data_IF_659167310225
#
_entry.id   IF_659167310225
#
_cell.length_a   1.000
_cell.length_b   1.000
_cell.length_c   1.000
_cell.angle_alpha   90.00
_cell.angle_beta   90.00
_cell.angle_gamma   90.00
#
_symmetry.space_group_name_H-M   'P 1'
#
loop_
_entity.id
_entity.type
_entity.pdbx_description
1 polymer ?
#
# COMPACT_ATOMS: atom_id res chain seq x y z
N UNK A 1 -9.88 23.02 0.88
CA UNK A 1 -9.84 22.22 1.85
C UNK A 1 -8.30 22.27 2.56
N UNK A 2 -7.26 22.43 1.79
CA UNK A 2 -5.90 22.61 2.41
C UNK A 2 -5.45 23.40 3.64
N UNK A 3 -6.14 24.87 3.20
CA UNK A 3 -6.35 25.85 3.81
C UNK A 3 -7.00 25.99 6.09
N UNK A 4 -8.00 25.29 5.48
CA UNK A 4 -8.91 24.68 6.77
C UNK A 4 -7.72 23.74 7.29
N UNK A 5 -7.66 22.44 6.53
CA UNK A 5 -6.55 21.58 7.74
C UNK A 5 -5.14 22.20 8.39
N UNK A 6 -4.63 23.13 7.40
CA UNK A 6 -3.26 24.12 8.13
C UNK A 6 -4.18 24.94 9.46
N UNK A 7 -5.11 25.46 9.28
CA UNK A 7 -5.86 26.12 10.15
C UNK A 7 -6.30 25.20 11.63
N UNK A 8 -6.20 24.04 11.21
CA UNK A 8 -6.80 22.86 12.07
C UNK A 8 -8.39 23.06 12.22
N UNK A 9 -8.79 23.88 11.78
CA UNK A 9 -10.26 23.45 11.07
C UNK A 9 -10.62 22.39 11.01
N UNK A 10 -9.89 21.12 9.92
CA UNK A 10 -10.47 19.96 9.80
C UNK A 10 -8.87 19.04 10.43
N UNK A 11 -9.54 17.79 10.67
CA UNK A 11 -8.49 17.08 11.01
C UNK A 11 -7.64 16.23 9.99
N UNK A 12 -6.10 15.69 10.38
CA UNK A 12 -5.59 14.82 9.41
C UNK A 12 -6.37 13.94 8.67
N UNK A 13 -7.23 13.18 9.23
CA UNK A 13 -8.15 12.29 9.00
C UNK A 13 -8.65 12.60 7.80
N UNK A 14 -9.90 13.81 8.06
CA UNK A 14 -10.29 14.49 6.60
C UNK A 14 -9.82 14.88 5.70
N UNK A 15 -8.71 15.37 6.11
CA UNK A 15 -7.75 15.88 5.04
C UNK A 15 -7.04 14.86 4.30
N UNK A 16 -6.79 14.37 4.68
CA UNK A 16 -6.61 12.55 3.52
C UNK A 16 -7.84 11.98 2.82
N UNK A 17 -9.18 11.71 3.73
CA UNK A 17 -10.35 11.41 3.21
C UNK A 17 -10.15 12.30 1.43
N UNK A 18 -10.45 13.80 2.23
CA UNK A 18 -10.68 14.94 0.95
C UNK A 18 -9.63 14.40 0.08
N UNK A 19 -8.32 14.12 0.51
CA UNK A 19 -7.27 14.20 -0.62
C UNK A 19 -7.45 12.84 -1.70
N UNK A 20 -8.02 12.03 -0.64
CA UNK A 20 -8.54 10.47 -1.73
C UNK A 20 -9.42 10.67 -2.43
N UNK A 21 -10.41 11.46 -2.01
CA UNK A 21 -11.83 11.79 -3.40
C UNK A 21 -11.18 12.69 -4.55
N UNK A 22 -10.64 13.67 -4.26
CA UNK A 22 -10.78 14.53 -5.23
C UNK A 22 -9.81 13.36 -6.46
N UNK A 23 -8.78 12.71 -5.85
CA UNK A 23 -7.81 11.96 -6.59
C UNK A 23 -8.89 10.78 -7.29
N UNK A 24 -10.10 10.71 -7.04
CA UNK A 24 -10.91 9.78 -8.05
C UNK A 24 -10.80 8.59 -6.90
N UNK A 25 -10.26 8.42 -5.92
CA UNK A 25 -10.62 7.41 -5.02
C UNK A 25 -11.78 6.78 -4.40
N UNK A 26 -12.30 5.80 -4.40
CA UNK A 26 -13.75 5.31 -4.17
C UNK A 26 -13.91 4.36 -3.24
N UNK A 27 -15.15 3.73 -2.83
CA UNK A 27 -15.15 2.88 -1.65
C UNK A 27 -16.14 1.82 -2.48
N UNK A 28 -16.65 2.37 -3.90
CA UNK A 28 -16.84 0.91 -4.68
C UNK A 28 -16.41 0.45 -5.99
N UNK A 29 -15.04 0.62 -5.90
CA UNK A 29 -13.93 0.11 -6.66
C UNK A 29 -12.65 -0.08 -5.74
N UNK A 30 -12.64 -1.93 -5.28
CA UNK A 30 -11.31 -1.71 -4.84
C UNK A 30 -9.96 -1.30 -5.26
N UNK A 31 -9.51 -1.54 -6.47
CA UNK A 31 -8.48 -1.16 -6.98
C UNK A 31 -8.29 0.48 -7.37
N UNK A 32 -9.28 1.13 -6.66
CA UNK A 32 -8.89 2.56 -6.54
C UNK A 32 -9.58 3.03 -5.29
N UNK A 33 -9.39 2.15 -4.18
CA UNK A 33 -9.67 2.27 -2.63
C UNK A 33 -8.59 3.65 -2.16
N UNK A 34 -9.75 4.28 -0.79
CA UNK A 34 -8.68 5.38 -0.35
C UNK A 34 -7.55 4.52 0.63
N UNK A 35 -6.35 5.13 0.21
CA UNK A 35 -5.61 5.03 0.92
C UNK A 35 -4.41 6.01 2.10
N UNK A 36 -4.22 5.10 3.10
CA UNK A 36 -3.65 6.12 4.08
C UNK A 36 -2.42 5.02 4.59
N UNK A 37 -1.40 6.34 4.81
CA UNK A 37 0.36 6.01 5.32
C UNK A 37 0.30 5.12 6.84
N UNK A 38 0.84 4.04 6.65
CA UNK A 38 1.22 3.46 8.10
C UNK A 38 1.94 4.66 8.81
N UNK A 39 1.59 4.63 10.05
CA UNK A 39 1.70 6.11 10.81
C UNK A 39 2.81 5.37 11.73
N UNK A 40 2.52 4.22 12.67
CA UNK A 40 3.34 3.63 13.69
C UNK A 40 4.45 2.92 13.02
N UNK A 41 5.55 2.62 13.66
CA UNK A 41 6.41 1.22 13.80
C UNK A 41 6.46 0.55 14.62
N UNK A 42 6.04 0.73 15.66
CA UNK A 42 5.97 -0.46 16.80
C UNK A 42 5.05 -0.83 17.35
N UNK A 43 4.92 -2.29 16.91
CA UNK A 43 3.66 -3.29 17.31
C UNK A 43 4.18 -4.31 18.51
N UNK A 44 5.10 -4.16 18.70
CA UNK A 44 6.01 -5.57 19.65
C UNK A 44 5.54 -4.82 21.22
N UNK A 45 5.72 -3.75 21.44
CA UNK A 45 6.05 -3.34 22.71
C UNK A 45 4.01 -3.63 23.26
N UNK A 46 4.69 -3.82 24.57
CA UNK A 46 3.00 -3.42 25.31
C UNK A 46 2.33 -2.18 25.40
N UNK A 47 3.40 -0.95 25.52
CA UNK A 47 3.05 0.20 25.93
C UNK A 47 3.32 0.97 24.53
N UNK A 48 2.72 1.82 24.10
CA UNK A 48 3.13 2.98 22.72
C UNK A 48 2.76 3.88 23.55
N UNK A 49 4.01 4.79 23.48
CA UNK A 49 4.77 6.27 24.09
C UNK A 49 4.52 7.20 22.89
N UNK A 50 3.58 7.68 22.75
CA UNK A 50 3.17 8.65 21.44
C UNK A 50 4.20 9.93 21.28
N UNK A 51 5.04 10.21 22.58
CA UNK A 51 6.19 11.28 22.67
C UNK A 51 7.28 10.70 22.00
N UNK A 52 7.54 9.48 21.85
CA UNK A 52 8.64 9.06 21.36
C UNK A 52 8.75 9.11 19.65
N UNK A 53 9.65 9.66 19.31
CA UNK A 53 9.73 9.62 17.52
C UNK A 53 9.76 8.56 17.01
N UNK A 54 10.73 7.44 17.37
CA UNK A 54 11.20 6.40 16.80
C UNK A 54 10.08 5.19 16.67
N UNK A 55 8.85 5.77 17.54
CA UNK A 55 7.76 5.00 17.31
C UNK A 55 7.29 5.32 16.17
N UNK A 56 7.09 6.61 15.29
CA UNK A 56 6.49 7.11 13.99
C UNK A 56 7.60 6.55 12.96
N UNK A 57 6.50 6.29 11.47
CA UNK A 57 7.32 6.52 10.40
C UNK A 57 8.22 7.66 10.01
N UNK A 58 8.86 7.81 9.14
CA UNK A 58 9.24 8.46 8.32
C UNK A 58 8.04 8.69 7.18
N UNK A 59 7.68 10.13 6.95
CA UNK A 59 6.69 10.09 6.33
C UNK A 59 7.15 10.73 4.83
N UNK A 60 8.41 11.07 5.09
CA UNK A 60 9.10 11.58 3.86
C UNK A 60 9.30 10.68 2.64
N UNK A 61 9.43 8.99 3.20
CA UNK A 61 9.87 8.21 2.67
C UNK A 61 8.92 7.41 2.07
N UNK A 62 8.87 6.86 0.65
CA UNK A 62 7.98 5.63 0.38
C UNK A 62 8.31 3.96 1.44
N UNK A 63 7.05 3.13 1.49
CA UNK A 63 7.60 2.10 2.65
C UNK A 63 8.88 1.16 1.71
N UNK A 64 8.86 1.36 0.52
CA UNK A 64 10.08 0.38 -0.22
C UNK A 64 11.14 0.58 0.62
N UNK A 65 11.48 2.24 1.02
CA UNK A 65 12.96 2.90 1.14
C UNK A 65 12.98 2.83 2.91
N UNK A 66 12.12 2.54 3.59
CA UNK A 66 12.40 2.21 5.20
C UNK A 66 13.29 1.37 5.43
N UNK A 67 13.41 0.47 4.85
CA UNK A 67 14.28 -0.54 5.48
C UNK A 67 15.74 0.04 4.04
N UNK A 68 16.97 -0.03 5.12
CA UNK A 68 18.27 0.90 3.80
C UNK A 68 18.86 -0.78 3.30
N UNK A 69 18.93 -2.10 3.77
CA UNK A 69 19.13 -2.88 3.23
C UNK A 69 18.17 -2.82 1.70
N UNK A 70 16.83 -2.64 1.98
CA UNK A 70 15.99 -3.12 0.75
C UNK A 70 16.16 -1.41 -0.01
N UNK A 71 16.37 -0.45 0.31
CA UNK A 71 16.68 0.48 -0.58
C UNK A 71 17.77 0.21 -1.70
N UNK A 72 18.87 -0.05 -1.07
CA UNK A 72 19.52 0.38 -1.57
C UNK A 72 19.79 -0.84 -3.02
N UNK A 73 18.60 -2.08 -2.66
CA UNK A 73 18.59 -3.59 -3.68
C UNK A 73 17.64 -2.87 -4.55
N UNK A 74 16.73 -2.23 -4.02
CA UNK A 74 15.53 -1.25 -5.22
C UNK A 74 15.93 -0.08 -6.17
N UNK A 75 17.21 0.71 -5.22
CA UNK A 75 18.00 1.78 -6.40
C UNK A 75 18.88 0.94 -7.50
N UNK A 76 19.48 -0.04 -7.07
CA UNK A 76 20.58 -0.41 -7.80
C UNK A 76 19.82 -1.08 -9.06
N UNK A 77 18.79 -1.85 -8.30
CA UNK A 77 17.65 -2.62 -9.65
C UNK A 77 17.55 -1.57 -10.83
N UNK A 78 17.18 -0.22 -10.45
CA UNK A 78 16.71 0.90 -11.28
C UNK A 78 17.50 1.49 -11.86
N UNK A 79 19.23 1.15 -11.40
CA UNK A 79 20.15 2.25 -12.24
C UNK A 79 20.51 0.85 -12.93
N UNK A 80 20.85 -0.64 -13.27
CA UNK A 80 21.07 -1.19 -13.75
C UNK A 80 20.47 -1.89 -15.33
N UNK A 81 18.74 -1.60 -15.07
CA UNK A 81 17.89 -1.61 -16.05
C UNK A 81 18.28 -1.40 -17.36
N UNK A 82 18.35 -3.15 -18.11
CA UNK A 82 18.79 -2.96 -19.32
C UNK A 82 17.29 -3.23 -20.55
N UNK A 83 16.25 -3.06 -20.06
CA UNK A 83 15.33 -3.71 -20.70
C UNK A 83 14.58 -2.73 -22.05
N UNK A 84 14.79 -2.49 -22.56
CA UNK A 84 14.12 -1.59 -23.65
C UNK A 84 12.72 -1.04 -23.67
N UNK A 85 12.03 -2.54 -23.27
CA UNK A 85 10.17 -2.44 -23.54
C UNK A 85 9.40 -1.64 -22.67
N UNK A 86 10.40 -1.61 -21.61
CA UNK A 86 9.90 -1.10 -20.04
C UNK A 86 10.65 -0.17 -19.61
N UNK A 87 10.23 0.86 -18.67
CA UNK A 87 10.72 1.82 -18.23
C UNK A 87 11.25 1.61 -16.75
N UNK A 88 12.00 1.95 -16.35
CA UNK A 88 13.08 1.57 -15.10
C UNK A 88 12.15 1.94 -14.21
N UNK A 89 11.81 0.79 -12.56
CA UNK A 89 11.13 1.15 -12.29
C UNK A 89 11.41 0.54 -10.68
N UNK A 90 11.36 1.05 -9.52
CA UNK A 90 11.36 0.91 -7.81
C UNK A 90 11.00 -0.55 -7.32
N UNK A 91 9.23 -0.67 -7.66
CA UNK A 91 8.33 -1.64 -7.42
C UNK A 91 8.16 -2.15 -8.31
N UNK A 92 7.76 -3.50 -8.61
CA UNK A 92 7.16 -4.26 -8.98
C UNK A 92 5.59 -4.58 -8.44
N UNK A 93 5.54 -4.37 -7.18
CA UNK A 93 4.16 -4.56 -6.28
C UNK A 93 3.36 -2.51 -5.99
N UNK A 94 2.51 -2.66 -5.88
CA UNK A 94 1.47 -1.68 -5.99
C UNK A 94 0.93 -1.18 -4.85
N UNK A 95 1.15 -0.53 -3.98
CA UNK A 95 0.70 0.09 -2.72
C UNK A 95 -0.40 0.41 -1.83
N UNK A 96 -1.32 -0.33 -3.27
CA UNK A 96 -3.11 -0.26 -3.55
C UNK A 96 -3.44 -1.38 -4.29
N UNK A 97 -4.26 -2.28 -3.74
CA UNK A 97 -4.63 -3.40 -4.70
C UNK A 97 -5.73 -3.75 -4.24
N UNK A 98 -6.88 -4.22 -4.90
CA UNK A 98 -8.01 -4.80 -4.73
C UNK A 98 -7.66 -6.04 -3.52
N UNK A 99 -6.96 -6.93 -4.15
CA UNK A 99 -6.42 -8.13 -3.44
C UNK A 99 -6.08 -7.34 -2.00
N UNK A 100 -5.15 -6.14 -1.80
CA UNK A 100 -4.93 -6.16 -0.41
C UNK A 100 -5.77 -5.07 0.37
N UNK A 101 -6.99 -4.65 -0.10
CA UNK A 101 -8.39 -4.64 0.18
C UNK A 101 -8.84 -5.50 0.78
N UNK A 102 -9.37 -6.55 0.02
CA UNK A 102 -10.36 -7.39 0.09
C UNK A 102 -9.43 -8.26 1.69
N UNK A 103 -7.86 -8.70 1.49
CA UNK A 103 -7.66 -9.43 3.03
C UNK A 103 -7.63 -8.49 4.11
N UNK A 104 -7.55 -7.09 3.74
CA UNK A 104 -7.92 -5.88 5.32
C UNK A 104 -9.11 -6.03 5.73
N UNK A 105 -10.25 -6.65 4.57
CA UNK A 105 -11.46 -6.53 5.12
C UNK A 105 -11.87 -7.39 5.36
N UNK A 106 -11.01 -8.87 5.13
CA UNK A 106 -11.77 -10.39 4.99
C UNK A 106 -13.22 -10.22 6.55
N UNK A 107 -12.99 -9.88 7.49
CA UNK A 107 -13.80 -10.22 8.34
C UNK A 107 -14.40 -9.39 8.62
N UNK A 108 -15.44 -8.63 7.38
CA UNK A 108 -16.60 -7.85 7.51
C UNK A 108 -17.54 -8.05 6.60
N UNK A 109 -18.61 -8.70 6.68
CA UNK A 109 -20.09 -9.66 6.38
C UNK A 109 -20.06 -9.26 4.84
N UNK A 110 -19.79 -7.70 4.72
CA UNK A 110 -20.58 -6.79 3.15
C UNK A 110 -19.65 -7.66 2.23
N UNK A 111 -17.61 -7.45 2.15
CA UNK A 111 -17.22 -7.75 0.93
C UNK A 111 -16.83 -9.05 0.99
N UNK A 112 -16.89 -10.01 2.42
CA UNK A 112 -16.29 -11.23 2.20
C UNK A 112 -17.01 -12.42 0.92
N UNK A 113 -18.65 -12.30 0.95
CA UNK A 113 -19.08 -12.45 -0.17
C UNK A 113 -19.73 -12.08 -1.51
N UNK A 114 -19.89 -10.81 -1.82
CA UNK A 114 -20.35 -10.47 -2.56
C UNK A 114 -18.87 -10.11 -4.02
N UNK A 115 -17.91 -9.92 -3.58
CA UNK A 115 -16.53 -9.58 -3.67
C UNK A 115 -15.96 -10.81 -4.13
N UNK A 116 -15.48 -12.07 -3.46
CA UNK A 116 -15.09 -12.99 -3.24
C UNK A 116 -15.37 -14.24 -4.55
N UNK A 117 -17.18 -13.41 -4.56
CA UNK A 117 -17.94 -14.84 -5.83
C UNK A 117 -17.33 -14.01 -7.16
N UNK A 118 -16.99 -12.69 -7.23
CA UNK A 118 -16.78 -11.65 -8.65
C UNK A 118 -15.33 -12.40 -9.34
N UNK A 119 -13.93 -12.17 -8.03
CA UNK A 119 -12.74 -11.96 -8.16
C UNK A 119 -12.24 -13.64 -8.39
N UNK A 120 -12.91 -14.52 -8.16
CA UNK A 120 -13.33 -16.18 -7.97
C UNK A 120 -13.79 -16.29 -9.76
N UNK A 121 -14.47 -15.69 -10.10
CA UNK A 121 -14.75 -16.23 -11.57
C UNK A 121 -13.99 -15.42 -13.12
N UNK A 122 -13.07 -14.42 -12.53
CA UNK A 122 -12.45 -13.43 -12.98
C UNK A 122 -10.80 -13.98 -12.78
N UNK A 123 -10.20 -15.07 -12.55
CA UNK A 123 -8.63 -15.37 -12.12
C UNK A 123 -9.06 -16.46 -12.77
N UNK A 124 -8.19 -15.92 -13.79
CA UNK A 124 -7.53 -17.52 -15.19
C UNK A 124 -6.87 -18.04 -14.38
N UNK A 125 -7.29 -19.58 -14.47
CA UNK A 125 -6.45 -20.67 -13.72
C UNK A 125 -5.20 -20.27 -14.49
N UNK A 126 -3.87 -19.06 -14.19
CA UNK A 126 -2.66 -19.59 -14.52
C UNK A 126 -2.07 -21.15 -14.40
N UNK A 127 -2.08 -21.94 -15.02
CA UNK A 127 -1.23 -22.90 -15.03
C UNK A 127 0.33 -22.59 -14.93
N UNK A 128 0.44 -22.52 -13.24
CA UNK A 128 2.31 -22.71 -12.88
C UNK A 128 2.99 -23.53 -14.05
N UNK A 129 3.51 -22.93 -14.80
CA UNK A 129 4.70 -24.07 -15.13
C UNK A 129 5.58 -24.45 -14.33
N UNK A 130 5.65 -25.99 -13.88
CA UNK A 130 6.86 -26.59 -12.73
C UNK A 130 8.16 -25.91 -13.36
N UNK A 131 8.63 -24.86 -12.89
CA UNK A 131 10.19 -24.94 -13.34
C UNK A 131 10.89 -23.55 -12.10
N UNK A 132 10.60 -23.01 -11.22
CA UNK A 132 11.36 -22.19 -10.32
C UNK A 132 11.26 -22.20 -8.70
N UNK A 133 11.55 -23.66 -8.31
CA UNK A 133 12.24 -24.01 -6.91
C UNK A 133 13.12 -24.42 -6.89
N UNK A 134 13.77 -23.61 -7.18
CA UNK A 134 15.38 -23.93 -6.77
C UNK A 134 16.38 -22.40 -6.55
N UNK A 135 16.39 -21.71 -5.16
CA UNK A 135 17.25 -21.06 -4.85
C UNK A 135 16.76 -20.48 -3.58
N UNK A 136 17.41 -21.34 -3.02
CA UNK A 136 17.67 -20.38 -0.66
C UNK A 136 18.52 -19.55 -0.70
#
# INVERSE_FOLDING_TARGET
MTQRWQRREISNFEYLMFLNTVAGRTYNDLNQYPVFPWVLTNYESEELDLTLPGNFRDLSKPIGALNPKRAVFYAERYETWEEDQTPPYHYNTHYSTANSTLLWLLRIKTVSISDCKHHMQYQPISTVAPGDQEAQ
#
